data_IF_491797309246
#
_entry.id   IF_491797309246
#
_cell.length_a   1.000
_cell.length_b   1.000
_cell.length_c   1.000
_cell.angle_alpha   90.00
_cell.angle_beta   90.00
_cell.angle_gamma   90.00
#
_symmetry.space_group_name_H-M   'P 1'
#
loop_
_entity.id
_entity.type
_entity.pdbx_description
1 polymer ?
#
# COMPACT_ATOMS: atom_id res chain seq x y z
N UNK A 1 16.35 57.53 8.48
CA UNK A 1 14.68 56.36 9.02
C UNK A 1 14.87 56.22 7.67
N UNK A 2 15.86 55.50 6.81
CA UNK A 2 15.46 55.04 5.74
C UNK A 2 16.37 53.22 5.59
N UNK A 3 17.01 52.55 6.27
CA UNK A 3 17.58 51.57 6.20
C UNK A 3 16.56 51.02 6.81
N UNK A 4 15.34 50.74 7.51
CA UNK A 4 15.07 49.71 8.10
C UNK A 4 13.86 49.01 7.21
N UNK A 5 13.63 49.27 6.00
CA UNK A 5 12.72 48.53 5.24
C UNK A 5 13.08 47.43 4.48
N UNK A 6 14.14 47.21 3.96
CA UNK A 6 14.46 45.74 3.54
C UNK A 6 15.06 44.55 4.17
N UNK A 7 15.26 44.96 5.48
CA UNK A 7 15.22 43.64 6.37
C UNK A 7 13.83 42.80 6.71
N UNK A 8 12.75 43.56 6.30
CA UNK A 8 11.91 42.75 6.84
C UNK A 8 11.12 41.61 5.93
N UNK A 9 11.67 41.81 4.42
CA UNK A 9 11.52 40.89 3.29
C UNK A 9 12.22 39.72 3.07
N UNK A 10 12.80 39.16 4.03
CA UNK A 10 13.49 38.01 4.02
C UNK A 10 13.43 36.99 4.91
N UNK A 11 12.15 37.09 5.64
CA UNK A 11 11.54 35.75 6.62
C UNK A 11 11.02 34.90 6.40
N UNK A 12 10.31 35.07 4.62
CA UNK A 12 9.08 34.42 4.13
C UNK A 12 9.54 33.37 3.26
N UNK A 13 10.28 32.66 3.55
CA UNK A 13 10.81 31.93 3.00
C UNK A 13 11.30 30.58 3.14
N UNK A 14 10.55 30.06 4.42
CA UNK A 14 10.27 28.65 5.03
C UNK A 14 9.25 28.07 5.06
N UNK A 15 9.33 27.60 3.64
CA UNK A 15 8.07 26.27 3.03
C UNK A 15 8.82 25.77 3.25
N UNK A 16 8.92 24.38 4.35
CA UNK A 16 9.32 23.58 4.68
C UNK A 16 8.33 22.43 3.79
N UNK A 17 8.50 22.28 2.44
CA UNK A 17 8.50 21.09 1.88
C UNK A 17 9.75 20.08 1.69
N UNK A 18 9.15 19.38 2.78
CA UNK A 18 9.74 17.54 2.94
C UNK A 18 9.53 17.57 1.22
N UNK A 19 10.29 16.72 1.07
CA UNK A 19 10.22 15.99 -0.70
C UNK A 19 10.04 14.49 0.48
N UNK A 20 8.56 13.96 0.21
CA UNK A 20 7.92 12.99 0.30
C UNK A 20 8.72 11.62 -0.67
N UNK A 21 9.90 10.72 -0.26
CA UNK A 21 10.69 10.21 -1.00
C UNK A 21 11.68 9.83 -0.93
N UNK A 22 12.29 10.76 0.37
CA UNK A 22 13.75 10.39 0.62
C UNK A 22 13.91 9.74 2.11
N UNK A 23 13.41 9.47 2.88
CA UNK A 23 13.18 8.60 4.23
C UNK A 23 12.68 7.07 3.50
N UNK A 24 13.50 6.65 3.53
CA UNK A 24 13.10 4.83 3.36
C UNK A 24 13.80 4.27 4.69
N UNK A 25 13.40 3.44 4.77
CA UNK A 25 13.23 2.89 6.57
C UNK A 25 14.06 1.49 5.84
N UNK A 26 14.38 1.22 4.29
CA UNK A 26 15.47 0.17 3.87
C UNK A 26 16.23 0.88 3.32
N UNK A 27 17.63 0.05 4.14
CA UNK A 27 19.09 0.64 3.97
C UNK A 27 19.57 0.66 2.94
N UNK A 28 20.41 1.52 2.55
CA UNK A 28 21.12 1.65 1.13
C UNK A 28 21.80 0.35 0.94
N UNK A 29 21.69 -0.64 1.60
CA UNK A 29 22.61 -2.01 1.10
C UNK A 29 21.65 -2.54 0.54
N UNK A 30 20.15 -2.39 0.61
CA UNK A 30 19.54 -3.76 -0.05
C UNK A 30 19.14 -3.03 -1.61
N UNK A 31 19.94 -3.77 -2.26
CA UNK A 31 20.13 -3.08 -3.66
C UNK A 31 19.09 -3.77 -4.80
N UNK A 32 18.66 -5.31 -4.09
CA UNK A 32 18.01 -6.47 -4.80
C UNK A 32 16.63 -6.72 -3.52
N UNK A 33 15.53 -6.42 -3.73
CA UNK A 33 14.31 -6.99 -3.26
C UNK A 33 13.39 -7.92 -3.76
N UNK A 34 13.43 -9.48 -3.03
CA UNK A 34 12.55 -9.99 -3.71
C UNK A 34 10.80 -10.13 -3.07
N UNK A 35 10.53 -10.13 -3.91
CA UNK A 35 8.75 -10.36 -3.72
C UNK A 35 8.30 -11.19 -4.30
N UNK A 36 8.06 -12.23 -3.23
CA UNK A 36 7.47 -13.58 -3.86
C UNK A 36 5.87 -13.47 -3.79
N UNK A 37 5.10 -14.05 -4.60
CA UNK A 37 2.98 -14.28 -4.52
C UNK A 37 3.39 -14.17 -3.27
N UNK A 38 1.85 -13.02 -2.72
CA UNK A 38 1.86 -12.97 -1.33
C UNK A 38 0.41 -14.35 -1.07
N UNK A 39 1.00 -14.71 -0.04
CA UNK A 39 0.00 -15.79 0.35
C UNK A 39 -1.15 -15.85 0.89
N UNK A 40 -2.54 -16.81 0.75
CA UNK A 40 -3.47 -15.68 1.00
C UNK A 40 -4.53 -16.59 1.94
N UNK A 41 -5.01 -16.52 2.71
CA UNK A 41 -5.98 -17.07 4.19
C UNK A 41 -7.11 -16.89 3.86
N UNK A 42 -7.54 -16.15 2.99
CA UNK A 42 -8.63 -15.41 3.35
C UNK A 42 -9.61 -16.40 1.88
N UNK A 43 -10.27 -16.77 2.20
CA UNK A 43 -11.83 -17.43 0.94
C UNK A 43 -11.69 -16.02 -0.58
N UNK A 44 -11.20 -15.60 -0.51
CA UNK A 44 -10.67 -14.71 -1.86
C UNK A 44 -10.53 -15.06 -2.98
N UNK A 45 -10.92 -14.59 -3.98
CA UNK A 45 -10.82 -14.89 -5.47
C UNK A 45 -9.79 -14.35 -5.77
N UNK A 46 -8.32 -15.22 -6.09
CA UNK A 46 -7.32 -14.93 -7.03
C UNK A 46 -6.32 -13.75 -6.74
N UNK A 47 -7.10 -12.95 -5.50
CA UNK A 47 -6.82 -11.34 -5.37
C UNK A 47 -5.01 -11.34 -5.01
N UNK A 48 -4.22 -12.20 -4.16
CA UNK A 48 -2.97 -12.23 -3.79
C UNK A 48 -2.38 -11.89 -5.58
N UNK A 49 -2.33 -11.88 -6.62
CA UNK A 49 -1.58 -11.84 -7.95
C UNK A 49 -1.60 -10.00 -8.08
N UNK A 50 -3.06 -9.78 -7.67
CA UNK A 50 -3.35 -8.32 -7.97
C UNK A 50 -2.42 -7.27 -6.84
N UNK A 51 -2.64 -7.61 -5.56
CA UNK A 51 -2.10 -7.31 -4.94
C UNK A 51 -0.27 -7.51 -4.70
N UNK A 52 0.17 -8.55 -4.70
CA UNK A 52 1.43 -8.27 -4.92
C UNK A 52 2.00 -7.67 -6.75
N UNK A 53 0.85 -7.87 -7.65
CA UNK A 53 1.66 -6.93 -8.63
C UNK A 53 1.39 -5.29 -8.72
N UNK A 54 0.61 -4.94 -7.62
CA UNK A 54 0.46 -3.71 -7.47
C UNK A 54 1.60 -2.86 -6.59
N UNK A 55 2.01 -4.02 -5.40
CA UNK A 55 2.87 -3.87 -4.31
C UNK A 55 4.51 -3.71 -5.39
N UNK A 56 4.28 -4.84 -6.20
CA UNK A 56 5.68 -4.92 -6.83
C UNK A 56 5.66 -3.02 -8.13
N UNK A 57 4.77 -2.46 -8.06
CA UNK A 57 4.71 -1.57 -8.98
C UNK A 57 5.16 -0.02 -8.49
N UNK A 58 4.32 -0.28 -7.04
CA UNK A 58 4.66 0.80 -6.00
C UNK A 58 6.11 0.82 -5.42
N UNK A 59 6.70 -0.28 -5.11
CA UNK A 59 7.73 -0.40 -5.23
C UNK A 59 9.07 -0.09 -6.34
N UNK A 60 8.91 -0.51 -7.22
CA UNK A 60 9.40 -0.09 -8.10
C UNK A 60 9.40 1.70 -8.76
N UNK A 61 7.95 2.15 -8.38
CA UNK A 61 8.09 3.63 -8.41
C UNK A 61 9.02 4.35 -7.25
N UNK A 62 8.73 3.87 -6.12
CA UNK A 62 9.25 4.74 -4.71
C UNK A 62 10.56 4.27 -4.12
N UNK A 63 10.94 3.15 -4.74
CA UNK A 63 12.91 2.71 -4.02
C UNK A 63 13.38 2.38 -4.92
N UNK A 64 14.54 2.55 -4.87
CA UNK A 64 15.82 2.13 -6.18
C UNK A 64 16.10 0.58 -5.89
N UNK A 65 16.02 -0.30 -5.03
CA UNK A 65 16.18 -1.68 -5.32
C UNK A 65 15.75 -1.97 -6.21
N UNK A 66 16.24 -3.37 -6.56
CA UNK A 66 15.79 -4.21 -8.21
C UNK A 66 15.04 -4.79 -7.97
N UNK A 67 13.55 -5.41 -8.24
CA UNK A 67 12.55 -5.86 -7.48
C UNK A 67 12.47 -7.27 -8.50
N UNK A 68 12.50 -8.61 -7.97
CA UNK A 68 12.57 -9.36 -8.26
C UNK A 68 11.26 -10.52 -7.97
N UNK A 69 10.60 -11.19 -8.52
CA UNK A 69 9.00 -11.80 -8.57
C UNK A 69 9.42 -12.95 -7.41
N UNK A 70 10.43 -13.85 -7.49
CA UNK A 70 10.76 -15.30 -7.11
C UNK A 70 11.71 -14.97 -5.87
N UNK A 71 11.01 -15.55 -4.59
CA UNK A 71 11.97 -15.89 -3.86
C UNK A 71 13.23 -16.42 -3.70
N UNK A 72 14.30 -15.59 -3.24
CA UNK A 72 15.58 -15.81 -3.72
C UNK A 72 16.90 -15.80 -2.94
N UNK A 73 17.77 -16.74 -2.98
CA UNK A 73 19.03 -16.83 -1.81
C UNK A 73 19.87 -15.42 -2.16
N UNK A 74 19.80 -15.05 -3.44
CA UNK A 74 20.59 -13.47 -3.90
C UNK A 74 20.08 -12.23 -3.81
N UNK A 75 18.96 -12.34 -2.94
CA UNK A 75 17.83 -11.34 -3.01
C UNK A 75 19.23 -10.34 -1.64
N UNK A 76 19.12 -9.09 -1.35
CA UNK A 76 19.41 -8.63 -0.20
C UNK A 76 18.41 -8.38 1.01
N UNK A 77 16.99 -8.55 0.54
CA UNK A 77 16.34 -8.51 1.37
C UNK A 77 14.56 -9.10 0.69
N UNK A 78 14.09 -9.76 1.22
CA UNK A 78 12.89 -10.24 1.08
C UNK A 78 11.49 -9.81 1.42
N UNK A 79 10.59 -9.76 0.56
CA UNK A 79 9.08 -8.81 1.00
C UNK A 79 8.27 -10.06 1.02
N UNK A 80 7.79 -10.23 2.17
CA UNK A 80 6.15 -11.07 2.33
C UNK A 80 5.39 -10.78 2.96
N UNK A 81 4.19 -10.73 2.07
CA UNK A 81 2.79 -10.33 1.93
C UNK A 81 1.66 -12.05 2.90
N UNK A 82 1.14 -11.56 3.59
CA UNK A 82 -0.09 -12.16 3.48
C UNK A 82 -1.17 -11.89 3.70
N UNK A 83 -2.28 -12.22 2.89
CA UNK A 83 -3.64 -11.58 2.71
C UNK A 83 -4.39 -12.45 4.20
N UNK A 84 -5.04 -11.77 5.49
CA UNK A 84 -5.03 -13.07 6.70
C UNK A 84 -7.21 -12.86 5.94
N UNK A 85 -7.56 -11.37 5.82
CA UNK A 85 -8.82 -11.72 5.50
C UNK A 85 -9.07 -10.40 4.37
N UNK A 86 -10.28 -10.69 3.99
CA UNK A 86 -11.12 -9.61 2.84
C UNK A 86 -12.26 -9.45 3.20
N UNK A 87 -13.52 -8.66 3.67
CA UNK A 87 -14.66 -8.24 4.19
C UNK A 87 -15.32 -7.39 2.71
N UNK A 88 -16.52 -7.43 2.68
CA UNK A 88 -17.32 -6.08 2.37
C UNK A 88 -18.70 -6.29 3.34
N UNK A 89 -18.79 -5.09 3.63
CA UNK A 89 -20.11 -4.77 4.11
C UNK A 89 -20.83 -3.62 4.00
N UNK A 90 -22.14 -3.81 3.77
CA UNK A 90 -22.99 -2.39 3.32
C UNK A 90 -22.41 -1.17 4.06
N UNK A 91 -22.50 -0.03 3.65
CA UNK A 91 -22.54 1.20 4.55
C UNK A 91 -23.78 1.71 4.68
N UNK A 92 -24.48 2.02 3.25
CA UNK A 92 -25.34 3.34 3.02
C UNK A 92 -26.32 2.19 2.12
N UNK A 93 -27.83 2.28 2.13
CA UNK A 93 -28.97 2.38 1.37
C UNK A 93 -29.87 3.28 0.59
N UNK A 94 -30.05 2.62 -0.67
CA UNK A 94 -30.62 3.83 -1.44
C UNK A 94 -32.21 3.56 -0.66
N UNK A 95 -33.02 4.83 -0.50
CA UNK A 95 -33.85 4.86 0.00
C UNK A 95 -35.35 4.57 -0.73
N UNK A 96 -35.13 4.43 -2.22
CA UNK A 96 -36.38 4.20 -3.18
C UNK A 96 -36.02 2.96 -3.43
N UNK A 97 -35.03 2.01 -3.55
CA UNK A 97 -34.70 0.85 -3.86
C UNK A 97 -34.34 -0.16 -2.79
N UNK A 98 -34.02 0.01 -1.56
CA UNK A 98 -33.64 -0.53 -0.53
C UNK A 98 -32.17 -1.34 -0.82
N UNK A 99 -31.68 -1.05 -1.91
CA UNK A 99 -30.23 -1.69 -2.47
C UNK A 99 -29.32 -0.90 -1.78
N UNK A 100 -28.08 -1.58 -1.23
CA UNK A 100 -27.00 -1.02 -1.23
C UNK A 100 -26.55 -0.09 -1.95
N UNK A 101 -26.16 1.40 -1.45
CA UNK A 101 -25.11 2.17 -2.67
C UNK A 101 -23.41 2.61 -2.06
N UNK A 102 -23.42 2.34 -1.02
CA UNK A 102 -22.09 2.04 -0.80
C UNK A 102 -21.79 0.83 0.31
N UNK A 103 -20.21 0.72 -0.20
CA UNK A 103 -19.39 -0.38 0.92
C UNK A 103 -18.55 -0.07 1.58
N UNK A 104 -18.12 -0.94 2.30
CA UNK A 104 -16.67 -0.80 2.69
C UNK A 104 -16.04 -2.21 2.56
N UNK A 105 -15.02 -2.09 1.79
CA UNK A 105 -14.34 -2.91 1.90
C UNK A 105 -12.89 -2.96 2.66
N UNK A 106 -13.06 -3.93 3.70
CA UNK A 106 -11.57 -4.51 4.41
C UNK A 106 -10.71 -5.23 4.19
N UNK A 107 -9.90 -5.11 3.90
CA UNK A 107 -8.63 -6.37 4.01
C UNK A 107 -7.38 -6.12 4.89
N UNK A 108 -7.49 -6.92 5.83
CA UNK A 108 -6.27 -6.96 6.89
C UNK A 108 -5.07 -8.22 6.01
N UNK A 109 -3.68 -7.60 5.96
CA UNK A 109 -2.70 -8.26 5.77
C UNK A 109 -1.79 -8.40 7.08
N UNK A 110 -0.84 -9.08 6.89
CA UNK A 110 0.75 -9.80 7.04
C UNK A 110 1.36 -9.11 6.40
N UNK A 111 2.65 -8.14 6.46
CA UNK A 111 3.67 -7.93 5.86
C UNK A 111 4.72 -8.02 6.69
N UNK A 112 6.29 -8.79 6.22
CA UNK A 112 7.02 -8.89 6.75
C UNK A 112 8.38 -8.89 5.52
N UNK A 113 9.10 -7.49 5.93
CA UNK A 113 10.35 -7.25 5.59
C UNK A 113 11.28 -8.00 5.97
N UNK A 114 12.54 -8.48 5.62
CA UNK A 114 13.74 -9.80 6.20
C UNK A 114 14.57 -9.52 5.08
N UNK A 115 15.88 -8.93 5.85
CA UNK A 115 16.95 -9.00 5.33
C UNK A 115 17.55 -9.88 5.11
N UNK A 116 18.42 -10.41 4.12
CA UNK A 116 19.09 -11.64 3.41
C UNK A 116 19.83 -12.55 4.74
N UNK A 117 20.51 -11.82 5.88
CA UNK A 117 20.88 -12.52 7.05
C UNK A 117 19.63 -12.47 8.29
N UNK A 118 18.61 -12.66 7.86
CA UNK A 118 17.60 -13.08 8.78
C UNK A 118 16.90 -12.00 9.45
N UNK A 119 17.69 -10.46 9.53
CA UNK A 119 17.18 -9.25 10.37
C UNK A 119 15.84 -8.92 9.71
N UNK A 120 15.00 -8.69 11.04
CA UNK A 120 13.62 -7.64 10.72
C UNK A 120 13.58 -6.53 10.23
N UNK A 121 13.69 -6.08 9.16
CA UNK A 121 13.72 -4.73 8.83
C UNK A 121 12.05 -3.95 8.91
N UNK A 122 10.98 -4.81 8.28
CA UNK A 122 9.85 -4.14 8.79
C UNK A 122 8.92 -4.98 9.07
N UNK A 123 8.05 -5.39 9.96
CA UNK A 123 6.68 -6.30 9.77
C UNK A 123 5.48 -5.21 11.04
N UNK A 124 4.49 -5.69 10.38
CA UNK A 124 2.69 -5.23 10.29
C UNK A 124 1.96 -6.54 10.61
N UNK A 125 1.81 -7.29 11.66
CA UNK A 125 1.31 -8.44 11.52
C UNK A 125 -0.07 -8.78 11.41
N UNK A 126 -0.86 -7.28 11.03
CA UNK A 126 -2.31 -7.26 11.00
C UNK A 126 -2.92 -5.42 10.36
N UNK A 127 -1.78 -5.37 9.52
CA UNK A 127 -2.04 -4.27 8.69
C UNK A 127 -3.50 -4.17 8.14
N UNK A 128 -4.38 -3.17 8.77
CA UNK A 128 -5.66 -2.91 8.43
C UNK A 128 -5.97 -2.17 7.05
N UNK A 129 -6.68 -2.27 5.76
CA UNK A 129 -6.65 -1.15 4.80
C UNK A 129 -8.33 -1.26 4.35
N UNK A 130 -8.95 -0.11 4.11
CA UNK A 130 -9.78 0.21 4.05
C UNK A 130 -10.67 1.10 2.71
N UNK A 131 -11.46 0.86 2.42
CA UNK A 131 -11.58 1.53 0.94
C UNK A 131 -13.52 1.48 0.87
N UNK A 132 -13.79 2.75 0.60
CA UNK A 132 -15.05 3.02 0.44
C UNK A 132 -15.88 2.99 -1.41
N UNK A 133 -16.32 1.69 -1.41
CA UNK A 133 -16.22 2.13 -2.92
C UNK A 133 -18.12 2.32 -2.64
N UNK A 134 -18.64 2.92 -4.16
CA UNK A 134 -19.82 3.23 -3.72
C UNK A 134 -20.34 2.52 -5.52
N UNK A 135 -21.16 1.94 -5.57
CA UNK A 135 -21.94 1.09 -6.63
C UNK A 135 -23.16 0.91 -6.99
N UNK A 136 -23.93 1.31 -8.03
CA UNK A 136 -25.36 1.16 -8.43
C UNK A 136 -25.94 -0.11 -8.91
N UNK A 137 -25.26 -1.26 -8.61
CA UNK A 137 -25.28 -2.75 -8.74
C UNK A 137 -25.05 -3.46 -7.41
N UNK A 138 -25.33 -4.76 -7.45
CA UNK A 138 -25.15 -5.53 -6.46
C UNK A 138 -23.35 -5.97 -6.54
N UNK A 139 -23.08 -5.94 -5.47
CA UNK A 139 -21.70 -6.05 -5.37
C UNK A 139 -21.31 -7.73 -5.06
N UNK A 140 -21.91 -8.06 -4.51
CA UNK A 140 -21.52 -9.85 -4.46
C UNK A 140 -21.04 -10.05 -5.40
N UNK A 141 -21.65 -9.85 -6.92
CA UNK A 141 -20.78 -10.34 -8.26
C UNK A 141 -19.57 -9.53 -8.29
N UNK A 142 -18.97 -8.25 -7.84
CA UNK A 142 -18.50 -7.72 -8.17
C UNK A 142 -16.97 -7.79 -7.78
N UNK A 143 -16.65 -8.50 -6.76
CA UNK A 143 -15.15 -8.74 -6.33
C UNK A 143 -14.97 -10.49 -6.87
N UNK A 144 -15.86 -10.97 -7.65
CA UNK A 144 -15.74 -11.87 -8.69
C UNK A 144 -15.70 -11.74 -10.27
N UNK A 145 -16.17 -10.63 -10.62
CA UNK A 145 -16.46 -10.79 -11.91
C UNK A 145 -15.48 -8.94 -12.62
N UNK A 146 -15.08 -8.03 -11.98
CA UNK A 146 -14.53 -6.66 -12.32
C UNK A 146 -12.82 -7.07 -11.81
N UNK A 147 -12.47 -7.60 -12.80
CA UNK A 147 -10.82 -7.03 -12.62
C UNK A 147 -10.41 -5.77 -12.35
N UNK A 148 -11.33 -4.54 -12.77
CA UNK A 148 -10.36 -3.46 -12.58
C UNK A 148 -10.76 -2.72 -11.31
N UNK A 149 -11.59 -3.47 -10.77
CA UNK A 149 -12.55 -2.39 -9.12
C UNK A 149 -11.36 -3.50 -8.23
N UNK A 150 -10.87 -4.95 -8.67
CA UNK A 150 -9.87 -5.25 -7.62
C UNK A 150 -8.07 -4.82 -7.83
N UNK A 151 -8.53 -4.35 -9.48
CA UNK A 151 -7.21 -3.58 -9.28
C UNK A 151 -6.78 -2.06 -8.66
N UNK A 152 -8.23 -1.73 -9.02
CA UNK A 152 -8.28 -0.18 -7.64
C UNK A 152 -7.51 -0.52 -6.11
N UNK A 153 -8.19 -1.36 -6.16
CA UNK A 153 -8.28 -1.93 -4.60
C UNK A 153 -6.63 -2.53 -3.95
N UNK A 154 -6.34 -2.89 -5.48
CA UNK A 154 -5.11 -3.49 -4.90
C UNK A 154 -3.94 -2.58 -4.81
N UNK A 155 -4.29 -1.44 -5.89
CA UNK A 155 -3.19 0.18 -6.16
C UNK A 155 -3.22 0.98 -5.10
N UNK A 156 -4.60 1.03 -4.30
CA UNK A 156 -4.71 1.94 -3.28
C UNK A 156 -3.73 0.90 -1.53
N UNK A 157 -4.38 -0.22 -1.71
CA UNK A 157 -3.58 -1.30 -0.67
C UNK A 157 -2.01 -0.89 -0.47
N UNK A 158 -1.89 -1.37 -2.20
CA UNK A 158 -0.25 -1.06 -2.17
C UNK A 158 0.36 0.49 -2.04
N UNK A 159 -0.01 1.18 -2.41
CA UNK A 159 0.20 2.57 -2.16
C UNK A 159 0.82 2.40 -0.52
N UNK A 160 -1.06 2.45 0.29
CA UNK A 160 -0.80 2.58 1.74
C UNK A 160 -0.01 1.35 2.67
N UNK A 161 0.24 -0.03 2.26
CA UNK A 161 1.32 -0.61 2.47
C UNK A 161 2.84 -0.22 2.44
N UNK A 162 2.90 0.42 1.50
CA UNK A 162 4.41 0.38 0.61
C UNK A 162 5.17 2.26 1.84
N UNK A 163 3.60 2.96 1.67
CA UNK A 163 3.93 4.24 2.57
C UNK A 163 4.31 3.76 4.05
N UNK A 164 3.34 3.26 4.89
CA UNK A 164 3.75 2.10 6.19
C UNK A 164 5.06 1.64 6.03
N UNK A 165 5.29 0.52 5.29
CA UNK A 165 7.16 -0.16 5.34
C UNK A 165 7.66 1.35 5.06
N UNK A 166 7.61 2.39 4.43
CA UNK A 166 8.61 3.15 4.21
C UNK A 166 8.71 4.41 5.44
N UNK A 167 7.96 4.39 5.78
CA UNK A 167 7.97 5.72 6.64
C UNK A 167 7.65 5.20 8.06
N UNK A 168 7.56 4.14 8.05
CA UNK A 168 7.48 3.62 9.81
C UNK A 168 8.53 3.65 10.54
N UNK A 169 8.41 4.59 11.35
CA UNK A 169 9.52 4.98 13.23
C UNK A 169 9.14 4.11 14.04
#
# INVERSE_FOLDING_TARGET
MRLLAPILLLTLTGCGYHQVGSATNIPASVRTLAVPVFATNAQAFHTEMAFTQATIRELNTRTKSRIITSDSDSADATLHGTILSQTVAPLTYDGATGQSSSYLITITAKVLLTAHDGHVLYRNDAFVYHEQYQSTQDLSGFIQEDNHAVNRVAKDFAQAVVSDMLESF
#
